data_IF_238572534445
#
_entry.id   IF_238572534445
#
_cell.length_a   1.000
_cell.length_b   1.000
_cell.length_c   1.000
_cell.angle_alpha   90.00
_cell.angle_beta   90.00
_cell.angle_gamma   90.00
#
_symmetry.space_group_name_H-M   'P 1'
#
loop_
_entity.id
_entity.type
_entity.pdbx_description
1 polymer ?
#
# COMPACT_ATOMS: atom_id res chain seq x y z
N UNK A 1 0.37 -2.63 44.94
CA UNK A 1 -1.10 -3.09 44.64
C UNK A 1 -1.18 -3.62 42.87
N UNK A 2 -0.87 -2.46 42.45
CA UNK A 2 -0.93 -2.93 41.01
C UNK A 2 -0.27 -4.72 40.45
N UNK A 3 1.05 -4.52 41.08
CA UNK A 3 2.11 -6.07 40.73
C UNK A 3 1.83 -6.97 41.36
N UNK A 4 0.97 -6.99 42.18
CA UNK A 4 -0.12 -8.09 42.87
C UNK A 4 -1.68 -8.49 42.12
N UNK A 5 -1.94 -7.36 41.31
CA UNK A 5 -3.40 -7.72 40.71
C UNK A 5 -2.69 -8.28 39.01
N UNK A 6 -1.75 -7.70 38.52
CA UNK A 6 -0.71 -8.59 37.73
C UNK A 6 -0.14 -9.76 37.76
N UNK A 7 -0.26 -10.10 39.28
CA UNK A 7 0.04 -12.09 39.45
C UNK A 7 -0.64 -12.37 40.06
N UNK A 8 -2.10 -12.71 39.75
CA UNK A 8 -3.32 -13.41 39.97
C UNK A 8 -2.78 -14.75 41.07
N UNK A 9 -1.88 -15.78 40.70
CA UNK A 9 -1.09 -16.38 41.46
C UNK A 9 -0.64 -16.34 42.66
N UNK A 10 -0.75 -14.84 43.02
CA UNK A 10 0.40 -14.64 44.13
C UNK A 10 -0.53 -14.56 45.60
N UNK A 11 -2.11 -14.14 45.93
CA UNK A 11 -3.04 -13.98 46.90
C UNK A 11 -4.18 -14.53 46.80
N UNK A 12 -4.56 -15.18 47.31
CA UNK A 12 -5.66 -15.99 46.77
C UNK A 12 -7.26 -14.97 47.34
N UNK A 13 -6.81 -13.90 48.01
CA UNK A 13 -7.78 -12.81 48.06
C UNK A 13 -8.06 -11.74 46.91
N UNK A 14 -7.18 -12.15 45.90
CA UNK A 14 -6.84 -11.25 44.48
C UNK A 14 -7.87 -12.43 43.17
N UNK A 15 -7.55 -13.47 43.67
CA UNK A 15 -8.27 -14.71 42.96
C UNK A 15 -9.37 -14.67 43.37
N UNK A 16 -10.12 -14.46 44.56
CA UNK A 16 -11.60 -14.22 44.76
C UNK A 16 -12.45 -12.78 43.87
N UNK A 17 -11.75 -12.04 44.33
CA UNK A 17 -12.30 -11.09 43.50
C UNK A 17 -11.68 -11.16 41.71
N UNK A 18 -11.35 -11.58 41.59
CA UNK A 18 -10.89 -11.62 40.42
C UNK A 18 -12.35 -12.73 39.49
N UNK A 19 -12.17 -13.48 40.27
CA UNK A 19 -13.26 -14.92 40.04
C UNK A 19 -12.77 -15.98 38.56
N UNK A 20 -13.82 -16.34 37.57
CA UNK A 20 -13.34 -16.96 36.79
C UNK A 20 -13.08 -16.41 35.80
N UNK A 21 -12.50 -15.18 35.56
CA UNK A 21 -12.02 -14.41 34.32
C UNK A 21 -10.98 -13.74 34.88
N UNK A 22 -10.13 -14.45 35.02
CA UNK A 22 -8.60 -14.18 35.39
C UNK A 22 -7.89 -13.08 34.32
N UNK A 23 -7.68 -13.63 32.99
CA UNK A 23 -7.64 -13.05 31.77
C UNK A 23 -7.42 -11.80 31.39
N UNK A 24 -8.88 -11.46 31.63
CA UNK A 24 -9.45 -10.15 30.86
C UNK A 24 -8.75 -9.02 31.94
N UNK A 25 -7.94 -8.13 31.10
CA UNK A 25 -7.63 -6.64 31.46
C UNK A 25 -8.57 -5.42 32.05
N UNK A 26 -9.70 -5.58 31.22
CA UNK A 26 -10.61 -4.94 31.61
C UNK A 26 -11.31 -4.99 33.66
N UNK A 27 -11.41 -6.55 33.68
CA UNK A 27 -11.83 -6.66 34.67
C UNK A 27 -11.00 -6.50 35.81
N UNK A 28 -9.83 -6.83 35.67
CA UNK A 28 -8.84 -6.35 36.61
C UNK A 28 -8.66 -5.28 36.75
N UNK A 29 -8.66 -4.03 35.79
CA UNK A 29 -9.11 -2.45 35.80
C UNK A 29 -10.33 -1.76 36.76
N UNK A 30 -11.49 -2.91 36.66
CA UNK A 30 -12.41 -2.26 37.32
C UNK A 30 -12.78 -2.84 38.49
N UNK A 31 -11.76 -4.27 38.87
CA UNK A 31 -11.84 -4.30 40.55
C UNK A 31 -10.87 -3.39 41.14
N UNK A 32 -10.09 -2.70 40.10
CA UNK A 32 -8.89 -1.84 40.80
C UNK A 32 -9.42 -0.32 41.46
N UNK A 33 -10.00 -0.03 40.35
CA UNK A 33 -11.46 0.87 40.46
C UNK A 33 -12.31 1.11 42.15
N UNK A 34 -13.03 -0.18 41.91
CA UNK A 34 -13.74 -0.67 43.44
C UNK A 34 -12.53 -0.46 44.84
N UNK A 35 -11.16 -0.98 44.59
CA UNK A 35 -10.86 -1.26 45.78
C UNK A 35 -10.07 0.16 46.02
N UNK A 36 -9.47 0.95 44.78
CA UNK A 36 -9.14 2.35 45.22
C UNK A 36 -10.65 3.45 45.80
N UNK A 37 -11.73 3.04 45.42
CA UNK A 37 -12.71 4.07 45.66
C UNK A 37 -13.43 3.90 46.95
N UNK A 38 -12.46 2.56 47.43
CA UNK A 38 -13.18 2.21 49.06
C UNK A 38 -11.90 2.69 49.99
N UNK A 39 -10.56 2.75 49.74
CA UNK A 39 -9.24 3.13 50.04
C UNK A 39 -9.92 4.94 50.43
N UNK A 40 -10.60 5.64 49.57
CA UNK A 40 -10.74 7.23 49.48
C UNK A 40 -10.29 7.72 48.03
N UNK A 41 -9.69 7.26 47.17
CA UNK A 41 -9.06 7.64 46.20
C UNK A 41 -10.02 7.57 45.04
N UNK A 42 -10.33 9.23 44.11
CA UNK A 42 -10.91 8.62 43.31
C UNK A 42 -10.00 7.87 42.19
N UNK A 43 -10.59 6.92 41.39
CA UNK A 43 -10.30 6.24 40.18
C UNK A 43 -11.09 5.99 38.77
N UNK A 44 -10.52 5.98 38.07
CA UNK A 44 -11.78 6.03 36.93
C UNK A 44 -10.80 5.10 35.81
N UNK A 45 -11.75 3.93 35.05
CA UNK A 45 -11.13 3.14 33.37
C UNK A 45 -11.46 4.17 32.90
N UNK A 46 -10.19 4.37 32.03
CA UNK A 46 -9.88 4.78 30.89
C UNK A 46 -10.03 3.80 29.43
N UNK A 47 -10.48 3.68 28.41
CA UNK A 47 -10.37 3.02 27.41
C UNK A 47 -9.87 3.99 25.90
N UNK A 48 -9.73 3.40 25.60
CA UNK A 48 -8.85 4.06 24.28
C UNK A 48 -7.68 3.04 23.17
N UNK A 49 -6.88 3.97 22.41
CA UNK A 49 -5.66 2.77 21.47
C UNK A 49 -4.53 3.72 21.54
N UNK A 50 -3.53 2.91 21.07
CA UNK A 50 -2.54 3.83 20.75
C UNK A 50 -1.96 4.16 19.55
N UNK A 51 -1.95 5.26 19.31
CA UNK A 51 -1.64 5.79 18.07
C UNK A 51 -0.84 6.22 17.25
N UNK A 52 -0.34 4.91 16.66
CA UNK A 52 0.89 4.69 15.55
C UNK A 52 0.90 4.82 14.62
N UNK A 53 2.03 5.65 13.52
CA UNK A 53 1.72 5.87 12.06
C UNK A 53 1.48 4.94 11.54
N UNK A 54 0.06 5.24 10.81
CA UNK A 54 -0.33 4.32 9.94
C UNK A 54 -0.90 3.11 10.00
N UNK A 55 -1.53 2.78 11.20
CA UNK A 55 -1.94 1.06 11.30
C UNK A 55 -3.13 1.83 10.54
N UNK A 56 -3.62 0.28 10.32
CA UNK A 56 -4.96 -0.44 9.17
C UNK A 56 -5.52 -1.12 10.21
N UNK A 57 -5.06 -1.11 11.66
CA UNK A 57 -5.99 -1.59 12.56
C UNK A 57 -5.38 -1.59 13.91
N UNK A 58 -6.03 -1.15 14.86
CA UNK A 58 -5.53 -0.93 16.13
C UNK A 58 -6.51 -1.54 17.59
N UNK A 59 -5.88 -2.20 17.99
CA UNK A 59 -5.95 -2.50 19.26
C UNK A 59 -6.56 -1.74 20.60
N UNK A 60 -7.87 -1.96 21.15
CA UNK A 60 -8.23 -1.46 22.07
C UNK A 60 -7.54 -1.77 23.51
N UNK A 61 -6.90 -0.22 24.37
CA UNK A 61 -6.15 -0.55 24.95
C UNK A 61 -6.97 -0.04 26.56
N UNK A 62 -6.76 -0.71 27.62
CA UNK A 62 -7.27 -0.32 28.78
C UNK A 62 -6.35 0.30 29.94
N UNK A 63 -6.84 1.02 30.20
CA UNK A 63 -5.71 1.62 31.87
C UNK A 63 -6.33 2.21 32.50
N UNK A 64 -5.75 2.43 33.61
CA UNK A 64 -6.91 3.42 35.26
C UNK A 64 -6.25 4.69 35.19
N UNK A 65 -6.48 5.89 35.47
CA UNK A 65 -6.55 6.98 35.94
C UNK A 65 -6.47 7.06 37.31
N UNK A 66 -5.81 7.21 37.78
CA UNK A 66 -5.77 8.09 39.73
C UNK A 66 -5.77 9.00 40.17
N UNK A 67 -6.49 9.92 40.57
CA UNK A 67 -6.27 11.09 41.38
C UNK A 67 -5.39 11.03 42.27
N UNK A 68 -4.33 11.53 42.59
CA UNK A 68 -3.41 11.24 43.72
C UNK A 68 -2.54 13.19 43.58
N UNK A 69 -2.62 13.75 44.63
CA UNK A 69 -1.28 15.06 44.57
C UNK A 69 -1.97 16.17 43.58
N UNK A 70 -3.12 16.33 43.44
CA UNK A 70 -3.73 16.92 42.32
C UNK A 70 -3.55 16.82 41.21
N UNK A 71 -3.04 15.79 40.56
CA UNK A 71 -2.73 15.59 39.17
C UNK A 71 -2.95 14.35 39.25
N UNK A 72 -3.61 13.42 37.57
CA UNK A 72 -3.95 12.00 37.54
C UNK A 72 -2.61 11.80 36.96
N UNK A 73 -2.58 10.38 37.32
CA UNK A 73 -1.38 9.46 37.62
C UNK A 73 -2.65 8.23 36.47
N UNK A 74 -1.71 8.19 35.67
CA UNK A 74 -2.54 7.07 34.45
C UNK A 74 -1.30 5.35 34.85
N UNK A 75 -1.85 4.32 34.64
CA UNK A 75 -1.46 3.45 34.74
C UNK A 75 -2.29 2.05 34.49
N UNK A 76 -1.40 1.40 33.29
CA UNK A 76 -1.51 0.02 32.04
C UNK A 76 -1.39 -0.83 33.04
N UNK A 77 -2.30 -2.06 33.03
CA UNK A 77 -1.95 -3.06 33.73
C UNK A 77 -0.61 -3.93 32.23
N UNK A 78 0.60 -4.42 33.29
CA UNK A 78 1.32 -5.20 32.26
C UNK A 78 2.63 -4.53 31.32
N UNK A 79 2.27 -3.06 31.99
CA UNK A 79 3.67 -1.91 31.48
C UNK A 79 4.37 -1.39 32.74
N UNK A 80 5.45 -1.32 33.34
CA UNK A 80 6.07 -0.99 34.27
C UNK A 80 5.92 0.41 34.22
N UNK A 81 5.94 0.71 33.59
CA UNK A 81 5.67 2.48 33.34
C UNK A 81 4.71 3.10 33.87
N UNK A 82 4.86 4.43 34.69
CA UNK A 82 3.62 4.95 35.46
C UNK A 82 3.30 6.31 34.29
N UNK A 83 4.10 6.17 33.19
CA UNK A 83 3.79 7.67 32.42
C UNK A 83 3.36 7.05 31.06
N UNK A 84 2.27 7.33 30.74
CA UNK A 84 1.68 6.52 28.90
C UNK A 84 2.45 7.53 27.93
N UNK A 85 3.13 7.02 27.26
CA UNK A 85 3.45 8.22 26.05
C UNK A 85 2.22 8.62 25.09
N UNK A 86 2.78 10.50 25.11
CA UNK A 86 1.83 11.04 24.18
C UNK A 86 1.00 10.06 22.91
N UNK A 87 1.21 9.25 22.77
CA UNK A 87 0.42 8.29 21.49
C UNK A 87 -0.44 7.58 22.55
N UNK A 88 -0.86 7.49 23.48
CA UNK A 88 -2.16 7.18 23.83
C UNK A 88 -3.48 7.90 23.74
N UNK A 89 -4.33 7.80 23.06
CA UNK A 89 -5.24 8.47 22.88
C UNK A 89 -7.04 8.24 23.72
N UNK A 90 -6.70 8.35 24.56
CA UNK A 90 -8.74 8.62 25.65
C UNK A 90 -9.74 8.80 24.61
N UNK A 91 -10.57 7.93 24.21
CA UNK A 91 -11.51 7.19 23.66
C UNK A 91 -12.86 8.10 24.08
N UNK A 92 -12.63 6.79 25.71
CA UNK A 92 -14.12 6.85 26.75
C UNK A 92 -13.34 6.62 28.07
N UNK A 93 -14.56 7.40 28.80
CA UNK A 93 -13.91 7.25 30.46
C UNK A 93 -15.23 6.77 31.40
N UNK A 94 -14.94 5.53 32.22
CA UNK A 94 -15.91 4.84 32.90
C UNK A 94 -16.00 3.92 31.88
N UNK A 95 -17.16 2.91 33.09
CA UNK A 95 -17.60 1.52 33.41
C UNK A 95 -18.47 1.20 32.12
N UNK A 96 -18.94 1.74 31.53
CA UNK A 96 -19.83 1.92 30.29
C UNK A 96 -19.27 1.00 29.20
N UNK A 97 -19.62 -0.36 28.90
CA UNK A 97 -19.56 -1.08 27.67
C UNK A 97 -19.87 -0.48 26.49
N UNK A 98 -18.29 -0.90 25.63
CA UNK A 98 -18.20 0.03 24.53
C UNK A 98 -19.80 -0.96 23.22
N UNK A 99 -20.68 -1.56 23.71
CA UNK A 99 -21.60 -2.36 22.92
C UNK A 99 -21.93 -2.38 23.93
N UNK A 100 -23.62 -3.12 23.48
CA UNK A 100 -24.42 -4.10 24.29
C UNK A 100 -24.91 -5.02 23.12
N UNK A 101 -24.95 -6.44 22.98
CA UNK A 101 -25.20 -6.91 22.28
C UNK A 101 -26.88 -7.69 22.99
N UNK A 102 -27.75 -7.71 22.16
CA UNK A 102 -29.24 -8.51 22.76
C UNK A 102 -29.28 -9.39 21.36
N UNK A 103 -29.10 -11.04 22.18
CA UNK A 103 -29.67 -11.37 21.29
C UNK A 103 -28.92 -12.54 20.06
N UNK A 104 -27.49 -11.94 20.49
CA UNK A 104 -26.08 -12.35 19.50
C UNK A 104 -25.02 -12.96 20.73
N UNK A 105 -24.08 -13.81 19.54
CA UNK A 105 -23.02 -14.21 20.65
C UNK A 105 -22.21 -13.87 20.06
N UNK A 106 -20.80 -13.20 20.57
CA UNK A 106 -19.21 -12.91 20.21
C UNK A 106 -19.31 -11.72 19.24
N UNK A 107 -19.65 -10.32 19.49
CA UNK A 107 -19.34 -9.52 18.49
C UNK A 107 -18.03 -9.15 18.37
N UNK A 108 -17.41 -9.07 16.29
CA UNK A 108 -16.26 -8.88 15.90
C UNK A 108 -16.63 -7.20 15.99
N UNK A 109 -15.50 -6.61 16.56
CA UNK A 109 -14.65 -4.36 16.09
C UNK A 109 -13.99 -4.77 15.85
N UNK A 110 -13.58 -4.24 14.72
CA UNK A 110 -12.77 -3.51 14.13
C UNK A 110 -12.53 -1.95 14.23
N UNK A 111 -11.46 -1.45 14.73
CA UNK A 111 -11.49 -0.26 14.58
C UNK A 111 -10.22 0.22 14.30
N UNK A 112 -10.24 1.26 13.15
CA UNK A 112 -9.14 2.05 12.34
C UNK A 112 -8.61 3.50 12.90
N UNK A 113 -7.78 3.80 13.65
CA UNK A 113 -7.44 4.76 13.58
C UNK A 113 -5.93 5.82 12.68
N UNK A 114 -5.57 6.71 12.32
CA UNK A 114 -4.95 7.35 11.82
C UNK A 114 -4.15 8.96 12.09
N UNK A 115 -2.96 8.67 12.60
CA UNK A 115 -2.92 10.32 12.92
C UNK A 115 -2.66 11.31 11.45
N UNK A 116 -3.30 12.20 11.43
CA UNK A 116 -2.80 13.50 10.00
C UNK A 116 -2.80 14.83 11.01
N UNK A 117 -1.63 15.06 10.74
CA UNK A 117 -0.98 16.23 10.82
C UNK A 117 -1.67 17.23 10.05
N UNK A 118 -2.81 17.93 10.12
CA UNK A 118 -3.32 19.45 9.99
C UNK A 118 -3.21 20.52 10.10
N UNK A 119 -3.00 21.06 8.73
CA UNK A 119 -2.60 22.91 9.23
C UNK A 119 -3.76 23.58 9.39
N UNK A 120 -3.84 24.41 10.65
CA UNK A 120 -4.48 25.04 11.51
C UNK A 120 -5.45 25.93 10.39
N UNK A 121 -4.80 26.37 9.42
CA UNK A 121 -5.76 27.41 8.62
C UNK A 121 -6.53 26.67 7.49
N UNK A 122 -6.55 25.17 7.34
CA UNK A 122 -7.30 24.07 6.81
C UNK A 122 -8.62 24.01 7.55
N UNK A 123 -8.76 23.87 8.82
CA UNK A 123 -9.45 24.12 9.53
C UNK A 123 -10.88 24.62 9.45
N UNK A 124 -10.22 26.19 9.10
CA UNK A 124 -10.93 27.12 9.35
C UNK A 124 -11.66 26.99 8.07
N UNK A 125 -10.96 27.14 6.98
CA UNK A 125 -11.46 26.09 5.31
C UNK A 125 -12.52 25.83 5.42
N UNK A 126 -12.51 24.61 5.85
CA UNK A 126 -13.68 23.56 6.16
C UNK A 126 -14.80 23.50 6.82
N UNK A 127 -15.18 24.40 7.67
CA UNK A 127 -16.00 25.23 8.21
C UNK A 127 -17.10 26.10 6.83
N UNK A 128 -15.41 27.00 6.23
CA UNK A 128 -16.31 28.36 5.38
C UNK A 128 -16.68 27.56 4.57
N UNK A 129 -16.30 26.65 3.60
CA UNK A 129 -16.97 26.12 2.17
C UNK A 129 -18.16 25.39 2.14
N UNK A 130 -18.65 25.20 1.13
CA UNK A 130 -20.31 25.37 1.21
C UNK A 130 -19.73 23.83 0.81
N UNK A 131 -20.97 22.72 2.23
CA UNK A 131 -21.43 21.29 2.26
C UNK A 131 -21.72 20.78 0.98
N UNK A 132 -22.06 21.03 0.12
CA UNK A 132 -22.16 20.47 -1.23
C UNK A 132 -20.91 19.91 -2.25
N UNK A 133 -19.87 20.37 -2.07
CA UNK A 133 -18.82 20.83 -2.87
C UNK A 133 -17.66 19.96 -2.17
N UNK A 134 -17.89 19.98 -1.15
CA UNK A 134 -16.68 19.30 -0.39
C UNK A 134 -17.35 17.89 -0.14
N UNK A 135 -18.38 17.29 -0.34
CA UNK A 135 -19.06 16.03 -0.24
C UNK A 135 -18.46 15.05 -1.38
N UNK A 136 -18.10 15.67 -2.60
CA UNK A 136 -17.34 15.13 -3.96
C UNK A 136 -16.15 15.25 -3.74
N UNK A 137 -15.41 15.44 -2.60
CA UNK A 137 -13.65 15.45 -2.25
C UNK A 137 -13.07 14.10 -2.08
N UNK A 138 -12.27 13.96 -2.51
CA UNK A 138 -11.72 12.13 -2.45
C UNK A 138 -11.07 12.23 -1.37
N UNK A 139 -10.97 13.26 -0.68
CA UNK A 139 -10.54 13.36 0.97
C UNK A 139 -12.04 13.11 1.83
N UNK A 140 -13.07 12.72 1.69
CA UNK A 140 -13.86 11.69 2.12
C UNK A 140 -14.62 10.33 2.21
N UNK A 141 -13.48 10.05 1.15
CA UNK A 141 -13.16 8.63 1.29
C UNK A 141 -12.96 7.81 2.31
N UNK A 142 -13.60 6.92 2.83
CA UNK A 142 -13.16 5.83 3.84
C UNK A 142 -11.43 5.54 3.67
N UNK A 143 -10.94 5.26 4.69
CA UNK A 143 -9.64 5.16 5.01
C UNK A 143 -8.83 4.15 4.16
N UNK A 144 -9.41 3.04 4.05
CA UNK A 144 -9.54 1.86 3.38
C UNK A 144 -9.66 1.72 2.19
N UNK A 145 -10.36 2.59 1.52
CA UNK A 145 -10.01 2.87 -0.10
C UNK A 145 -9.23 3.80 -0.43
N UNK A 146 -8.45 5.08 0.63
CA UNK A 146 -8.03 5.64 0.35
C UNK A 146 -6.40 5.13 -0.92
N UNK A 147 -6.16 4.43 -0.42
CA UNK A 147 -4.32 3.47 -1.23
C UNK A 147 -4.66 3.58 -2.08
N UNK A 148 -5.80 2.79 -2.76
CA UNK A 148 -6.21 2.55 -3.98
C UNK A 148 -6.58 3.73 -5.00
N UNK A 149 -7.39 4.97 -4.45
CA UNK A 149 -7.64 6.11 -5.22
C UNK A 149 -5.95 7.15 -5.34
N UNK A 150 -5.07 6.63 -4.48
CA UNK A 150 -3.71 7.49 -4.34
C UNK A 150 -3.14 6.63 -5.57
N UNK A 151 -3.48 5.63 -5.90
CA UNK A 151 -2.18 4.84 -6.98
C UNK A 151 -2.93 5.34 -8.39
N UNK A 152 -4.23 5.14 -8.46
CA UNK A 152 -5.04 5.21 -9.53
C UNK A 152 -4.86 6.76 -10.48
N UNK A 153 -4.71 7.64 -9.23
CA UNK A 153 -4.36 9.10 -9.55
C UNK A 153 -3.14 9.40 -10.49
N UNK A 154 -1.92 8.83 -9.77
CA UNK A 154 -0.68 8.97 -10.48
C UNK A 154 -0.34 7.81 -11.64
N UNK A 155 -1.33 6.86 -12.13
CA UNK A 155 -1.46 6.49 -13.89
C UNK A 155 -1.50 7.38 -14.46
N UNK A 156 -2.16 8.66 -14.41
CA UNK A 156 -2.02 9.27 -16.03
C UNK A 156 -0.99 9.86 -15.72
N UNK A 157 -0.36 10.17 -14.40
CA UNK A 157 1.09 11.13 -14.78
C UNK A 157 2.03 10.11 -15.22
N UNK A 158 2.07 8.60 -14.81
CA UNK A 158 3.45 7.67 -15.53
C UNK A 158 2.65 7.45 -17.29
N UNK A 159 1.27 7.54 -17.74
CA UNK A 159 1.24 7.86 -18.97
C UNK A 159 1.36 8.97 -19.61
N UNK A 160 1.63 9.71 -19.30
CA UNK A 160 2.11 11.54 -19.83
C UNK A 160 3.93 11.28 -20.11
N UNK A 161 4.51 10.60 -19.04
CA UNK A 161 6.04 10.43 -19.03
C UNK A 161 6.19 9.02 -20.13
N UNK A 162 5.28 8.23 -20.33
CA UNK A 162 5.84 7.36 -21.87
C UNK A 162 5.37 8.45 -22.99
N UNK A 163 4.45 8.85 -22.92
CA UNK A 163 4.23 9.94 -24.16
C UNK A 163 5.07 10.72 -24.22
N UNK A 164 5.59 11.53 -23.01
CA UNK A 164 7.17 12.42 -23.54
C UNK A 164 8.14 11.44 -23.62
N UNK A 165 8.15 10.29 -23.44
CA UNK A 165 9.68 8.73 -23.78
C UNK A 165 9.01 8.60 -25.50
N UNK A 166 7.83 7.91 -25.92
CA UNK A 166 7.52 7.95 -27.28
C UNK A 166 7.79 8.81 -28.58
N UNK A 167 6.99 9.83 -28.02
CA UNK A 167 7.07 11.24 -29.21
C UNK A 167 7.94 12.24 -29.06
N UNK A 168 8.97 12.76 -27.89
CA UNK A 168 10.08 12.96 -28.34
C UNK A 168 11.44 12.28 -28.17
N UNK A 169 11.41 11.88 -27.30
CA UNK A 169 12.87 10.86 -27.35
C UNK A 169 12.86 9.98 -28.54
N UNK A 170 11.61 9.21 -28.58
CA UNK A 170 11.66 8.05 -29.70
C UNK A 170 12.06 6.74 -29.25
N UNK A 171 11.97 6.24 -27.77
CA UNK A 171 12.06 4.84 -27.30
C UNK A 171 11.13 4.39 -27.73
N UNK A 172 11.31 3.25 -28.55
CA UNK A 172 10.35 2.40 -28.75
C UNK A 172 10.06 1.46 -26.94
N UNK A 173 8.69 0.96 -26.80
CA UNK A 173 8.41 0.20 -25.73
C UNK A 173 7.39 -0.62 -26.33
N UNK A 174 7.00 -1.73 -25.31
CA UNK A 174 5.78 -2.30 -25.48
C UNK A 174 4.71 -1.95 -25.63
N UNK A 175 3.87 -0.85 -26.55
CA UNK A 175 2.58 0.01 -26.94
C UNK A 175 3.10 1.20 -25.64
N UNK A 176 1.94 1.55 -25.62
CA UNK A 176 1.96 3.02 -24.32
C UNK A 176 1.50 3.16 -22.85
N UNK A 177 0.88 1.42 -22.69
CA UNK A 177 0.32 1.51 -21.66
C UNK A 177 1.19 0.08 -20.47
N UNK A 178 1.63 -0.72 -20.80
CA UNK A 178 2.80 -1.75 -20.58
C UNK A 178 3.75 -1.51 -19.56
N UNK A 179 4.38 -0.34 -19.99
CA UNK A 179 5.74 0.22 -19.24
C UNK A 179 5.05 0.76 -17.68
N UNK A 180 3.87 1.37 -17.85
CA UNK A 180 3.17 1.43 -16.86
C UNK A 180 2.48 0.65 -15.73
N UNK A 181 2.05 -0.42 -16.32
CA UNK A 181 1.53 -1.63 -16.05
C UNK A 181 2.71 -2.24 -14.93
N UNK A 182 3.54 -2.12 -15.88
CA UNK A 182 5.15 -2.97 -15.00
C UNK A 182 5.65 -1.96 -13.52
N UNK A 183 5.29 -0.56 -13.95
CA UNK A 183 5.90 -0.06 -13.23
C UNK A 183 4.58 0.01 -11.57
N UNK A 184 3.86 -0.49 -11.58
CA UNK A 184 2.61 -0.83 -10.51
C UNK A 184 2.98 -2.13 -10.19
N UNK A 185 3.48 -3.31 -10.72
CA UNK A 185 4.10 -4.24 -10.32
C UNK A 185 5.25 -4.08 -9.43
N UNK A 186 6.30 -3.07 -10.16
CA UNK A 186 7.49 -3.20 -9.39
C UNK A 186 7.27 -2.08 -7.68
N UNK A 187 6.00 -1.25 -7.92
CA UNK A 187 5.73 -1.06 -6.64
C UNK A 187 5.34 -1.76 -5.75
N UNK A 188 4.53 -3.11 -6.29
CA UNK A 188 4.15 -4.10 -5.37
C UNK A 188 5.28 -4.71 -4.91
N UNK A 189 6.62 -5.36 -5.97
CA UNK A 189 7.61 -6.01 -5.05
C UNK A 189 8.90 -5.63 -4.76
N UNK A 190 8.94 -4.04 -4.80
CA UNK A 190 10.09 -3.16 -4.91
C UNK A 190 10.66 -3.46 -5.92
N UNK A 191 11.55 -2.24 -6.28
CA UNK A 191 12.57 -1.83 -7.35
C UNK A 191 13.51 -3.07 -8.16
N UNK A 192 14.24 -3.16 -7.24
CA UNK A 192 15.26 -4.30 -7.08
C UNK A 192 15.04 -5.73 -7.28
N UNK A 193 14.08 -6.15 -6.53
CA UNK A 193 13.17 -7.69 -6.57
C UNK A 193 12.76 -7.81 -7.89
N UNK A 194 11.68 -6.89 -8.07
CA UNK A 194 10.98 -6.46 -9.08
C UNK A 194 11.40 -6.46 -10.72
N UNK A 195 12.64 -5.57 -10.61
CA UNK A 195 13.32 -6.04 -12.25
C UNK A 195 14.24 -6.95 -12.27
N UNK A 196 14.79 -7.62 -11.20
CA UNK A 196 15.18 -9.22 -11.30
C UNK A 196 13.90 -10.10 -11.49
N UNK A 197 12.83 -10.66 -10.61
CA UNK A 197 11.89 -11.47 -11.37
C UNK A 197 11.36 -10.92 -12.52
N UNK A 198 11.16 -9.87 -12.56
CA UNK A 198 10.80 -9.29 -14.08
C UNK A 198 11.25 -10.05 -15.28
N UNK A 199 12.68 -9.82 -15.49
CA UNK A 199 13.81 -9.72 -16.63
C UNK A 199 13.63 -11.48 -16.08
N UNK A 200 13.70 -12.45 -14.94
CA UNK A 200 13.73 -13.94 -14.69
C UNK A 200 12.80 -14.69 -15.54
N UNK A 201 11.50 -13.98 -15.27
CA UNK A 201 10.23 -14.59 -15.39
C UNK A 201 10.39 -14.65 -16.64
N UNK A 202 9.96 -13.21 -17.43
CA UNK A 202 9.79 -13.04 -18.99
C UNK A 202 10.87 -13.95 -19.78
N UNK A 203 12.29 -13.76 -19.21
CA UNK A 203 13.08 -15.40 -19.83
C UNK A 203 12.59 -16.18 -19.89
N UNK A 204 12.29 -17.28 -18.73
CA UNK A 204 11.52 -18.49 -18.63
C UNK A 204 10.35 -18.51 -19.65
N UNK A 205 9.48 -17.60 -19.43
CA UNK A 205 8.17 -17.44 -19.79
C UNK A 205 8.48 -17.56 -22.12
N UNK A 206 9.21 -16.79 -22.48
CA UNK A 206 9.67 -16.97 -23.48
C UNK A 206 10.20 -18.20 -24.17
N UNK A 207 11.53 -18.94 -23.10
CA UNK A 207 11.57 -20.51 -23.26
C UNK A 207 10.63 -21.08 -23.61
N UNK A 208 9.37 -20.99 -22.41
CA UNK A 208 8.62 -22.11 -22.55
C UNK A 208 7.39 -21.44 -23.84
N UNK A 209 7.27 -20.30 -24.29
CA UNK A 209 6.56 -20.29 -24.76
C UNK A 209 7.26 -20.55 -26.65
N UNK A 210 8.62 -20.34 -26.56
CA UNK A 210 9.16 -21.23 -27.98
C UNK A 210 8.74 -22.61 -27.84
N UNK A 211 8.71 -23.21 -26.73
CA UNK A 211 8.48 -24.96 -26.74
C UNK A 211 7.04 -24.85 -27.33
N UNK A 212 5.87 -24.23 -26.71
CA UNK A 212 4.77 -24.23 -26.84
C UNK A 212 4.42 -23.96 -28.29
N UNK A 213 5.25 -23.17 -29.04
CA UNK A 213 4.56 -23.05 -30.39
C UNK A 213 5.26 -24.10 -31.45
N UNK A 214 6.01 -25.09 -31.11
CA UNK A 214 5.93 -26.21 -31.97
C UNK A 214 4.66 -26.85 -31.50
N UNK A 215 3.78 -26.92 -30.56
CA UNK A 215 2.73 -27.65 -30.76
C UNK A 215 1.81 -27.44 -31.67
N UNK A 216 1.55 -26.08 -32.42
CA UNK A 216 0.76 -25.38 -33.21
C UNK A 216 -0.91 -25.22 -32.39
N UNK A 217 -0.44 -24.69 -31.46
CA UNK A 217 -1.89 -24.70 -30.52
C UNK A 217 -2.83 -22.91 -30.80
N UNK A 218 -3.91 -23.61 -30.92
CA UNK A 218 -4.86 -22.42 -31.40
C UNK A 218 -4.73 -21.37 -30.13
N UNK A 219 -4.96 -19.78 -30.75
CA UNK A 219 -4.76 -18.45 -30.03
C UNK A 219 -5.16 -18.59 -28.25
N UNK A 220 -6.22 -19.59 -28.20
CA UNK A 220 -6.50 -19.04 -26.87
C UNK A 220 -6.23 -20.18 -26.01
N UNK A 221 -6.19 -21.50 -25.78
CA UNK A 221 -5.32 -22.33 -25.22
C UNK A 221 -4.46 -22.16 -25.40
N UNK A 222 -3.46 -21.37 -26.02
CA UNK A 222 -1.85 -20.34 -25.99
C UNK A 222 -1.71 -20.11 -24.63
N UNK A 223 -2.91 -18.51 -25.11
CA UNK A 223 -2.82 -17.48 -23.89
C UNK A 223 -2.53 -18.29 -22.50
N UNK A 224 -4.09 -19.42 -22.40
CA UNK A 224 -3.73 -20.07 -21.32
C UNK A 224 -2.55 -20.78 -20.46
N UNK A 225 -2.24 -21.53 -21.51
CA UNK A 225 -1.11 -22.09 -20.93
C UNK A 225 0.26 -21.03 -20.92
N UNK A 226 0.28 -19.94 -21.43
CA UNK A 226 1.62 -19.08 -20.74
C UNK A 226 1.29 -18.58 -19.23
N UNK A 227 -0.55 -17.85 -19.38
CA UNK A 227 -0.74 -17.55 -18.17
C UNK A 227 -0.50 -18.48 -17.03
N UNK A 228 -0.67 -20.06 -16.64
CA UNK A 228 -0.56 -21.22 -16.27
C UNK A 228 0.92 -21.00 -15.92
N UNK A 229 2.15 -21.07 -16.72
CA UNK A 229 3.18 -21.37 -16.44
C UNK A 229 4.02 -20.31 -16.01
N UNK A 230 3.10 -19.02 -15.92
CA UNK A 230 3.80 -18.51 -15.19
C UNK A 230 3.24 -18.11 -13.64
N UNK A 231 2.06 -18.39 -13.23
CA UNK A 231 1.60 -19.18 -11.61
C UNK A 231 2.82 -19.94 -11.81
N UNK A 232 2.77 -21.30 -12.10
CA UNK A 232 3.85 -21.95 -12.10
C UNK A 232 5.20 -21.53 -11.64
N UNK A 233 5.70 -20.59 -12.06
CA UNK A 233 7.18 -20.10 -12.03
C UNK A 233 7.29 -19.43 -10.95
N UNK A 234 6.11 -18.65 -10.33
CA UNK A 234 6.03 -17.63 -9.62
C UNK A 234 6.03 -18.26 -8.28
N UNK A 235 4.88 -19.13 -8.41
CA UNK A 235 4.77 -20.12 -7.44
C UNK A 235 6.11 -20.89 -6.63
N UNK A 236 7.02 -21.58 -8.07
CA UNK A 236 8.22 -22.12 -7.49
C UNK A 236 9.25 -21.16 -7.14
N UNK A 237 9.44 -20.24 -7.32
CA UNK A 237 10.25 -19.17 -7.16
C UNK A 237 10.07 -18.83 -5.49
N UNK A 238 8.72 -18.87 -5.35
CA UNK A 238 8.52 -18.16 -3.51
C UNK A 238 8.59 -19.03 -2.79
N UNK A 239 8.54 -20.45 -3.03
CA UNK A 239 9.05 -21.70 -2.69
C UNK A 239 10.24 -21.82 -2.50
N UNK A 240 11.01 -21.60 -3.48
CA UNK A 240 12.49 -21.78 -3.33
C UNK A 240 13.07 -20.27 -2.03
N UNK A 241 12.09 -19.07 -2.89
CA UNK A 241 12.69 -17.84 -1.66
C UNK A 241 12.33 -18.21 -0.48
N UNK A 242 11.31 -18.36 0.39
CA UNK A 242 11.02 -19.03 1.64
C UNK A 242 11.80 -20.09 2.14
N UNK A 243 12.20 -20.91 1.42
CA UNK A 243 13.70 -21.98 2.17
C UNK A 243 15.06 -21.48 2.53
N UNK A 244 15.20 -20.58 1.55
CA UNK A 244 16.10 -19.72 1.60
C UNK A 244 16.36 -18.59 2.30
N UNK A 245 15.22 -18.33 3.57
CA UNK A 245 15.16 -17.49 4.56
C UNK A 245 15.12 -15.99 3.89
N UNK A 246 15.04 -15.77 2.43
CA UNK A 246 14.75 -14.82 1.82
C UNK A 246 13.40 -14.30 1.80
N UNK A 247 12.44 -12.93 2.72
CA UNK A 247 11.45 -12.84 2.40
C UNK A 247 11.22 -12.12 0.97
N UNK A 248 11.51 -12.58 0.08
CA UNK A 248 11.41 -12.07 -1.02
C UNK A 248 10.41 -10.95 -1.16
N UNK A 249 9.79 -9.82 -1.76
CA UNK A 249 8.66 -8.65 -1.22
C UNK A 249 7.89 -9.23 -2.81
N UNK A 250 7.86 -10.67 -2.68
CA UNK A 250 7.25 -11.38 -3.71
C UNK A 250 5.72 -12.10 -3.37
N UNK A 251 4.93 -10.49 -2.55
CA UNK A 251 3.39 -10.53 -2.82
C UNK A 251 2.74 -11.50 -3.97
N UNK A 252 2.09 -12.53 -3.93
CA UNK A 252 1.90 -12.69 -5.13
C UNK A 252 0.57 -12.01 -5.49
N UNK A 253 0.01 -11.08 -6.05
CA UNK A 253 -0.65 -10.36 -6.39
C UNK A 253 -1.09 -10.98 -7.62
N UNK A 254 -2.31 -10.95 -8.09
CA UNK A 254 -3.26 -11.37 -9.64
C UNK A 254 -2.72 -10.56 -10.42
N UNK A 255 -2.20 -9.10 -10.10
CA UNK A 255 -1.68 -8.09 -11.25
C UNK A 255 -0.42 -8.51 -11.90
N UNK A 256 0.63 -8.82 -11.28
CA UNK A 256 1.88 -8.88 -11.55
C UNK A 256 1.64 -10.37 -12.61
N UNK A 257 1.13 -11.10 -12.36
CA UNK A 257 0.69 -12.41 -12.98
C UNK A 257 0.34 -12.16 -14.12
N UNK A 258 -1.24 -11.40 -14.72
CA UNK A 258 -1.30 -11.02 -15.45
C UNK A 258 -0.70 -10.23 -16.86
N UNK A 259 0.35 -9.01 -16.16
CA UNK A 259 1.34 -8.70 -16.84
C UNK A 259 2.57 -8.92 -17.42
N UNK A 260 3.10 -10.05 -16.44
CA UNK A 260 4.30 -10.95 -17.02
C UNK A 260 3.45 -11.54 -18.53
N UNK A 261 2.54 -12.35 -17.83
CA UNK A 261 2.03 -12.72 -19.39
C UNK A 261 1.63 -12.44 -20.40
N UNK A 262 1.06 -11.32 -20.63
CA UNK A 262 0.94 -10.52 -21.27
C UNK A 262 2.20 -9.85 -22.20
N UNK A 263 3.01 -9.35 -21.45
CA UNK A 263 4.46 -8.80 -21.89
C UNK A 263 5.39 -10.17 -22.79
N UNK A 264 5.22 -11.09 -21.82
CA UNK A 264 5.71 -12.53 -21.96
C UNK A 264 4.95 -12.95 -23.92
N UNK A 265 3.50 -12.66 -23.99
CA UNK A 265 3.01 -13.11 -25.29
C UNK A 265 3.58 -11.72 -26.41
N UNK A 266 3.24 -10.56 -25.36
CA UNK A 266 3.84 -9.07 -26.96
C UNK A 266 5.05 -9.45 -27.05
N UNK A 267 6.08 -9.66 -26.40
CA UNK A 267 7.41 -9.81 -26.52
C UNK A 267 7.48 -11.09 -27.50
N UNK A 268 6.66 -12.14 -27.47
CA UNK A 268 7.05 -13.10 -28.18
C UNK A 268 6.18 -13.28 -29.73
N UNK A 269 5.59 -12.60 -29.97
CA UNK A 269 4.91 -12.42 -30.78
C UNK A 269 5.81 -11.12 -31.85
N UNK A 270 6.23 -10.27 -30.87
CA UNK A 270 7.72 -8.85 -31.60
C UNK A 270 8.57 -9.79 -32.23
N UNK A 271 9.15 -10.48 -31.65
CA UNK A 271 10.16 -11.38 -31.31
C UNK A 271 9.81 -12.37 -33.00
N UNK A 272 9.03 -13.22 -33.43
CA UNK A 272 8.54 -13.57 -34.32
C UNK A 272 8.21 -12.76 -35.38
N UNK A 273 7.68 -11.80 -35.43
CA UNK A 273 7.44 -10.57 -36.44
C UNK A 273 8.44 -9.81 -37.19
N UNK A 274 9.50 -9.62 -35.81
CA UNK A 274 9.99 -8.39 -36.59
C UNK A 274 11.50 -8.81 -35.96
N UNK A 275 11.87 -10.14 -35.36
CA UNK A 275 13.19 -10.45 -34.74
C UNK A 275 13.59 -10.41 -33.33
N UNK A 276 14.12 -10.85 -33.29
CA UNK A 276 15.06 -11.10 -31.48
C UNK A 276 15.76 -9.62 -31.21
N UNK A 277 16.63 -8.94 -31.91
CA UNK A 277 17.05 -7.65 -32.05
C UNK A 277 16.12 -6.67 -31.63
N UNK A 278 14.62 -6.33 -32.24
CA UNK A 278 13.64 -5.72 -32.05
C UNK A 278 13.09 -6.22 -30.74
N UNK A 279 12.92 -7.30 -30.44
CA UNK A 279 12.10 -7.50 -29.29
C UNK A 279 12.82 -7.42 -28.30
N UNK A 280 13.88 -7.73 -28.05
CA UNK A 280 15.22 -6.73 -26.89
C UNK A 280 15.04 -5.62 -26.60
N UNK A 281 15.74 -5.07 -27.58
CA UNK A 281 15.55 -3.03 -27.76
C UNK A 281 14.05 -2.34 -27.34
N UNK A 282 13.23 -3.58 -27.71
CA UNK A 282 11.97 -3.03 -27.26
C UNK A 282 11.55 -3.50 -25.49
N UNK A 283 12.03 -4.47 -25.07
CA UNK A 283 12.32 -4.85 -23.55
C UNK A 283 12.56 -4.06 -22.74
N UNK A 284 14.34 -3.53 -23.25
CA UNK A 284 14.83 -3.19 -22.37
C UNK A 284 14.21 -1.35 -22.47
N UNK A 285 14.13 -0.86 -23.47
CA UNK A 285 13.46 0.47 -23.32
C UNK A 285 11.80 0.49 -22.57
N UNK A 286 11.31 -0.35 -22.50
CA UNK A 286 10.18 -0.85 -21.90
C UNK A 286 10.78 -1.00 -20.39
N UNK A 287 11.38 -1.59 -19.57
CA UNK A 287 11.67 -1.94 -18.41
C UNK A 287 12.63 -0.34 -18.43
N UNK A 288 13.27 0.39 -19.32
CA UNK A 288 13.77 1.48 -18.59
C UNK A 288 12.52 2.93 -18.34
N UNK A 289 11.94 2.82 -18.90
CA UNK A 289 10.61 3.55 -19.01
C UNK A 289 9.50 2.99 -17.48
N UNK A 290 9.72 2.10 -17.56
CA UNK A 290 9.02 1.53 -16.17
C UNK A 290 9.57 2.04 -14.91
N UNK A 291 11.04 1.96 -14.79
CA UNK A 291 11.62 1.91 -13.86
C UNK A 291 11.81 3.52 -13.41
N UNK A 292 11.82 4.60 -14.46
CA UNK A 292 11.22 6.12 -14.45
C UNK A 292 9.68 6.21 -13.75
N UNK A 293 8.97 5.64 -14.43
CA UNK A 293 7.70 5.48 -13.89
C UNK A 293 7.82 4.97 -12.81
N UNK A 294 8.19 4.26 -11.87
CA UNK A 294 7.88 3.82 -10.67
C UNK A 294 8.95 4.84 -9.95
N UNK A 295 9.68 5.69 -10.02
CA UNK A 295 10.21 6.63 -9.32
C UNK A 295 9.50 8.29 -9.09
N UNK A 296 8.11 8.02 -10.18
CA UNK A 296 6.79 8.56 -10.04
C UNK A 296 6.07 8.07 -9.36
N UNK A 297 6.04 7.13 -8.99
CA UNK A 297 4.88 6.29 -8.04
C UNK A 297 5.37 6.10 -6.66
N UNK A 298 6.43 5.86 -6.30
CA UNK A 298 7.49 5.91 -5.36
C UNK A 298 7.67 7.54 -4.70
N UNK A 299 6.75 8.56 -5.02
CA UNK A 299 7.04 9.82 -4.64
C UNK A 299 6.02 10.02 -3.94
N UNK A 300 6.20 10.64 -3.16
CA UNK A 300 4.96 11.07 -1.77
C UNK A 300 4.13 12.36 -2.15
N UNK A 301 5.69 13.37 -2.20
CA UNK A 301 5.14 14.36 -2.76
C UNK A 301 3.81 14.62 -3.91
N UNK A 302 4.01 14.14 -5.08
CA UNK A 302 3.27 13.32 -6.25
C UNK A 302 2.62 13.17 -5.87
N UNK A 303 1.95 11.82 -5.35
CA UNK A 303 0.80 11.58 -4.80
C UNK A 303 -0.05 13.00 -3.74
N UNK A 304 0.31 13.64 -3.01
CA UNK A 304 0.24 14.40 -1.96
C UNK A 304 -0.89 15.44 -2.86
N UNK A 305 0.11 15.87 -4.05
CA UNK A 305 -0.35 16.85 -4.76
C UNK A 305 -1.34 16.72 -5.50
N UNK A 306 -1.46 15.42 -6.27
CA UNK A 306 -2.78 14.85 -7.47
C UNK A 306 -3.97 14.56 -6.34
N UNK A 307 -3.34 14.03 -5.11
CA UNK A 307 -4.60 13.55 -4.02
C UNK A 307 -4.73 15.09 -3.71
N UNK A 308 -4.49 16.42 -3.40
CA UNK A 308 -5.60 17.31 -2.92
C UNK A 308 -6.11 18.07 -4.38
N UNK A 309 -5.15 17.96 -5.15
CA UNK A 309 -5.72 18.82 -6.58
C UNK A 309 -5.70 18.03 -7.73
N UNK A 310 -7.29 17.10 -7.49
CA UNK A 310 -7.59 15.97 -8.58
C UNK A 310 -8.00 16.64 -10.21
N UNK A 311 -8.48 18.13 -10.21
CA UNK A 311 -8.22 19.13 -11.30
C UNK A 311 -6.96 18.71 -12.19
N UNK A 312 -5.73 18.68 -11.70
CA UNK A 312 -4.63 17.92 -12.47
C UNK A 312 -5.28 16.57 -13.43
N UNK A 313 -5.51 16.64 -13.13
CA UNK A 313 -6.01 14.85 -14.60
C UNK A 313 -6.51 16.09 -15.51
N UNK A 314 -7.23 17.16 -15.66
CA UNK A 314 -7.53 17.86 -16.77
C UNK A 314 -6.69 18.86 -17.50
N UNK A 315 -5.57 18.80 -16.52
CA UNK A 315 -4.08 19.64 -17.17
C UNK A 315 -3.63 18.45 -17.90
N UNK A 316 -3.16 17.97 -16.89
CA UNK A 316 -2.21 16.22 -17.49
C UNK A 316 -3.04 15.89 -18.87
N UNK A 317 -5.06 15.18 -19.15
CA UNK A 317 -5.33 15.31 -20.46
C UNK A 317 -5.09 16.16 -21.56
N UNK A 318 -5.51 17.68 -20.77
CA UNK A 318 -4.83 18.61 -22.07
C UNK A 318 -3.55 18.74 -22.60
N UNK A 319 -2.50 18.90 -21.72
CA UNK A 319 -0.82 18.74 -22.08
C UNK A 319 -1.04 17.04 -22.92
N UNK A 320 -1.31 15.94 -22.83
CA UNK A 320 -1.38 14.85 -23.70
C UNK A 320 -2.35 15.29 -24.67
N UNK A 321 -3.10 15.59 -24.99
CA UNK A 321 -3.53 15.88 -26.51
C UNK A 321 -2.38 16.76 -26.89
N UNK A 322 -2.18 17.87 -26.34
CA UNK A 322 -1.37 18.77 -27.06
C UNK A 322 0.02 17.71 -27.57
N UNK A 323 1.03 16.94 -26.73
CA UNK A 323 1.40 16.31 -27.38
C UNK A 323 1.21 15.65 -28.53
N UNK A 324 0.12 15.05 -28.38
CA UNK A 324 -0.54 14.02 -29.62
C UNK A 324 -0.57 14.58 -30.75
N UNK A 325 -0.65 16.05 -31.22
CA UNK A 325 -0.71 16.68 -32.02
C UNK A 325 0.60 16.71 -32.38
N UNK A 326 1.79 16.58 -31.95
CA UNK A 326 3.43 16.84 -31.94
C UNK A 326 4.44 16.23 -32.99
N UNK A 327 3.78 16.39 -34.54
CA UNK A 327 4.79 15.77 -35.91
C UNK A 327 6.41 15.96 -35.44
N UNK A 328 6.72 16.62 -34.85
CA UNK A 328 8.39 17.14 -34.60
C UNK A 328 9.41 15.68 -34.34
N UNK A 329 10.60 16.13 -35.25
CA UNK A 329 11.41 14.90 -35.04
C UNK A 329 11.60 14.55 -33.11
N UNK A 330 11.76 13.26 -33.48
CA UNK A 330 12.81 12.87 -31.78
C UNK A 330 13.99 13.20 -31.84
N UNK A 331 14.33 13.00 -30.42
CA UNK A 331 16.01 13.66 -30.64
C UNK A 331 16.55 12.34 -30.31
N UNK A 332 16.41 10.84 -30.65
CA UNK A 332 16.91 9.85 -30.80
C UNK A 332 17.46 9.77 -32.54
N UNK A 333 16.27 10.67 -33.52
CA UNK A 333 16.27 10.46 -34.89
C UNK A 333 17.36 11.70 -34.94
N UNK A 334 17.38 13.05 -34.51
CA UNK A 334 18.50 13.36 -34.55
C UNK A 334 19.82 13.78 -34.41
N UNK A 335 20.09 12.62 -33.28
CA UNK A 335 21.23 12.30 -33.53
C UNK A 335 21.73 11.20 -34.45
N UNK A 336 20.83 10.69 -34.97
CA UNK A 336 21.09 9.48 -36.48
C UNK A 336 21.53 9.85 -37.19
N UNK A 337 20.71 10.77 -37.66
CA UNK A 337 20.58 11.63 -38.82
C UNK A 337 22.32 12.69 -38.91
N UNK A 338 22.59 13.15 -37.69
CA UNK A 338 23.85 13.75 -37.59
C UNK A 338 25.22 12.85 -37.96
N UNK A 339 25.48 11.65 -37.60
CA UNK A 339 26.09 10.55 -38.49
C UNK A 339 26.17 10.58 -39.55
N UNK A 340 24.78 10.78 -40.45
CA UNK A 340 24.96 10.09 -42.15
C UNK A 340 25.19 11.99 -42.62
N UNK A 341 25.43 12.65 -41.44
CA UNK A 341 25.87 14.45 -42.31
C UNK A 341 27.62 14.22 -42.36
N UNK A 342 28.13 13.79 -41.39
CA UNK A 342 29.39 13.37 -41.07
C UNK A 342 30.16 12.76 -42.53
N UNK A 343 29.71 12.16 -42.99
CA UNK A 343 30.81 11.05 -44.05
C UNK A 343 30.06 11.81 -45.17
N UNK A 344 29.41 12.93 -45.57
CA UNK A 344 29.36 13.84 -46.81
C UNK A 344 30.05 15.26 -46.62
N UNK A 345 31.59 15.16 -45.62
CA UNK A 345 32.28 15.98 -45.87
C UNK A 345 33.89 15.88 -45.87
#
# INVERSE_FOLDING_TARGET
MFRKLDQPAADENVALLLGDHKDSTIRKIETAVQVLSLAGMPARPVHGFELEEETLSVEMVHWLEVYHQKKWWEYCPGKESSDLPESYIAWWRGTDPLYKVRGGENPQIHITAQKKEMMPNRIAQKELVSAGLLKFSLLNLPTENQGVYRMMLLIPLGALLVVIFRNFIGIKTFGTFMPVLIALAFRETQLLWGVIFFSLIVALGLVVRFYLENLKLLVVPRLSAVLVTVIIILTMLNVVSHNMGLSLGLSVSLFPIVILSMTIERMSVLWEERGADEAIRQGIGTLFVSILTYFIFANYTLEHVMLIFPELLLVLLAVMILMGRYSGFRLLELYRFRELGRDNK
#
